data_IF_048621784610
#
_entry.id   IF_048621784610
#
_cell.length_a   1.000
_cell.length_b   1.000
_cell.length_c   1.000
_cell.angle_alpha   90.00
_cell.angle_beta   90.00
_cell.angle_gamma   90.00
#
_symmetry.space_group_name_H-M   'P 1'
#
loop_
_entity.id
_entity.type
_entity.pdbx_description
1 polymer ?
#
# COMPACT_ATOMS: atom_id res chain seq x y z
N UNK A 1 -17.29 -8.24 12.72
CA UNK A 1 -15.77 -8.08 12.04
C UNK A 1 -15.11 -6.35 12.29
N UNK A 2 -13.85 -6.63 12.78
CA UNK A 2 -12.68 -5.59 13.05
C UNK A 2 -12.61 -4.94 12.32
N UNK A 3 -12.08 -3.61 11.89
CA UNK A 3 -12.06 -2.71 10.81
C UNK A 3 -11.55 -1.86 11.71
N UNK A 4 -9.50 -1.82 11.18
CA UNK A 4 -8.60 -0.83 11.77
C UNK A 4 -7.55 -1.13 10.75
N UNK A 5 -7.37 0.37 10.34
CA UNK A 5 -5.92 0.85 9.57
C UNK A 5 -4.94 1.28 10.59
N UNK A 6 -3.69 1.65 10.59
CA UNK A 6 -2.64 2.34 10.52
C UNK A 6 -2.41 2.95 9.67
N UNK A 7 -2.45 4.42 9.24
CA UNK A 7 -2.22 5.23 8.71
C UNK A 7 -0.53 5.94 8.67
N UNK A 8 0.71 4.98 7.92
CA UNK A 8 1.64 5.12 8.27
C UNK A 8 2.22 6.27 7.30
N UNK A 9 2.36 7.81 7.92
CA UNK A 9 2.60 9.29 7.57
C UNK A 9 3.18 10.23 8.56
N UNK A 10 3.70 11.38 7.91
CA UNK A 10 4.03 12.36 9.16
C UNK A 10 3.17 13.03 10.33
N UNK A 11 1.41 12.82 9.41
CA UNK A 11 0.80 13.87 10.14
C UNK A 11 -0.72 13.34 9.48
N UNK A 12 -1.72 13.65 10.27
CA UNK A 12 -3.52 12.94 9.68
C UNK A 12 -3.34 14.02 8.71
N UNK A 13 -4.38 13.34 7.63
CA UNK A 13 -4.70 14.28 6.49
C UNK A 13 -5.64 13.57 5.89
N UNK A 14 -5.97 13.89 4.47
CA UNK A 14 -7.02 13.71 3.33
C UNK A 14 -7.36 11.92 3.07
N UNK A 15 -6.19 11.23 3.31
CA UNK A 15 -6.36 9.33 3.61
C UNK A 15 -7.20 9.41 5.01
N UNK A 16 -6.51 9.72 6.27
CA UNK A 16 -7.11 9.64 7.17
C UNK A 16 -8.90 9.93 7.38
N UNK A 17 -9.36 10.85 6.68
CA UNK A 17 -10.74 11.33 6.51
C UNK A 17 -11.40 10.55 5.80
N UNK A 18 -10.47 10.00 4.05
CA UNK A 18 -10.80 9.12 3.69
C UNK A 18 -11.58 7.89 3.87
N UNK A 19 -10.44 6.94 4.93
CA UNK A 19 -10.37 5.68 5.01
C UNK A 19 -11.77 5.71 5.94
N UNK A 20 -11.67 6.88 7.10
CA UNK A 20 -12.92 6.51 8.41
C UNK A 20 -14.11 6.92 7.45
N UNK A 21 -14.46 7.93 6.54
CA UNK A 21 -15.23 7.61 5.55
C UNK A 21 -16.08 6.69 4.77
N UNK A 22 -14.65 5.29 4.39
CA UNK A 22 -15.01 4.32 4.07
C UNK A 22 -16.04 3.42 5.24
N UNK A 23 -15.73 3.72 6.38
CA UNK A 23 -16.41 2.81 7.79
C UNK A 23 -15.96 2.13 8.39
N UNK A 24 -14.08 2.41 7.98
CA UNK A 24 -12.72 2.04 8.63
C UNK A 24 -12.60 3.00 9.56
N UNK A 25 -12.15 2.15 11.18
CA UNK A 25 -11.10 2.93 12.04
C UNK A 25 -10.10 3.08 11.68
N UNK A 26 -9.55 4.30 11.60
CA UNK A 26 -7.61 4.48 11.46
C UNK A 26 -6.94 5.14 12.69
N UNK A 27 -5.87 5.29 12.72
CA UNK A 27 -5.10 5.90 13.68
C UNK A 27 -3.88 5.84 12.77
N UNK A 28 -3.25 7.42 13.02
CA UNK A 28 -2.06 7.88 12.75
C UNK A 28 -1.12 6.68 13.22
N UNK A 29 0.19 6.38 12.04
CA UNK A 29 1.03 6.11 12.36
C UNK A 29 2.85 6.11 12.13
N UNK A 30 3.33 7.37 13.20
CA UNK A 30 4.12 8.65 12.36
C UNK A 30 5.33 8.26 12.45
N UNK A 31 6.33 8.25 11.97
CA UNK A 31 7.59 8.16 11.75
C UNK A 31 8.50 7.56 13.17
N UNK A 32 7.69 8.80 14.15
CA UNK A 32 8.36 8.07 15.48
C UNK A 32 7.95 7.40 16.13
N UNK A 33 6.52 6.98 16.17
CA UNK A 33 5.94 5.58 16.37
C UNK A 33 6.48 4.45 15.51
N UNK A 34 6.77 4.54 13.85
CA UNK A 34 7.41 3.36 13.38
C UNK A 34 8.78 2.92 14.06
N UNK A 35 9.32 4.09 14.42
CA UNK A 35 10.77 4.17 14.68
C UNK A 35 10.53 3.59 16.47
N UNK A 36 10.16 3.41 17.13
CA UNK A 36 9.77 3.39 18.45
C UNK A 36 9.88 2.12 18.64
N UNK A 37 10.97 1.30 19.69
CA UNK A 37 10.35 -0.53 19.80
C UNK A 37 9.43 -0.68 20.95
N UNK A 38 8.62 0.26 21.60
CA UNK A 38 7.45 -0.07 22.09
C UNK A 38 6.25 0.24 21.81
N UNK A 39 6.19 0.79 20.81
CA UNK A 39 5.09 1.35 19.94
C UNK A 39 4.46 -0.21 19.62
N UNK A 40 3.02 -0.38 20.02
CA UNK A 40 2.16 -1.13 19.76
C UNK A 40 1.01 -0.72 18.96
N UNK A 41 0.63 -1.04 18.02
CA UNK A 41 -0.81 -0.77 17.00
C UNK A 41 -1.62 -2.36 17.32
N UNK A 42 -2.92 -2.47 17.22
CA UNK A 42 -3.25 -3.58 16.65
C UNK A 42 -4.64 -2.91 15.82
N UNK A 43 -4.19 -3.70 14.47
CA UNK A 43 -4.29 -3.36 13.08
C UNK A 43 -4.84 -4.47 12.15
N UNK A 44 -5.51 -4.29 11.20
CA UNK A 44 -5.87 -5.26 10.17
C UNK A 44 -5.42 -5.17 8.36
N UNK A 45 -4.81 -3.83 8.71
CA UNK A 45 -4.14 -2.98 7.56
C UNK A 45 -3.14 -1.68 8.12
N UNK A 46 -1.95 -1.55 7.38
CA UNK A 46 -1.08 -0.67 7.20
C UNK A 46 -1.04 -0.12 6.09
N UNK A 47 -1.59 1.42 5.92
CA UNK A 47 -1.76 2.02 4.53
C UNK A 47 -0.29 3.23 4.61
N UNK A 48 0.30 3.23 3.22
CA UNK A 48 1.29 3.63 3.40
C UNK A 48 1.16 5.06 1.72
N UNK A 49 0.77 5.76 2.19
CA UNK A 49 0.14 6.76 1.21
C UNK A 49 1.32 7.39 -0.15
N UNK A 50 0.95 7.90 -0.87
CA UNK A 50 1.74 8.41 -2.04
C UNK A 50 2.50 9.12 -1.76
N UNK A 51 3.55 9.17 -2.30
CA UNK A 51 4.93 10.00 -2.04
C UNK A 51 5.63 9.62 -0.83
N UNK A 52 5.56 8.60 -0.45
CA UNK A 52 6.31 8.46 1.07
C UNK A 52 7.89 8.45 0.49
N UNK A 53 8.48 7.83 -0.53
CA UNK A 53 9.89 7.45 -0.88
C UNK A 53 10.33 9.30 -1.41
N UNK A 54 9.93 10.01 -1.23
CA UNK A 54 9.84 11.67 -1.86
C UNK A 54 9.95 12.40 -0.08
N UNK A 55 10.92 13.17 -0.16
CA UNK A 55 11.72 13.59 1.24
C UNK A 55 11.16 14.62 0.97
N UNK A 56 10.76 15.63 0.43
CA UNK A 56 9.75 16.72 0.40
C UNK A 56 8.18 16.97 0.31
N UNK A 57 7.94 15.27 0.82
CA UNK A 57 6.49 15.32 1.43
C UNK A 57 6.36 14.03 2.68
N UNK A 58 7.67 12.98 2.78
CA UNK A 58 7.57 13.06 3.78
C UNK A 58 8.50 12.41 4.63
N UNK A 59 8.64 12.21 5.73
CA UNK A 59 10.10 11.91 6.66
C UNK A 59 9.45 9.77 6.56
N UNK A 60 8.63 9.36 6.25
CA UNK A 60 8.71 7.87 6.61
C UNK A 60 9.54 7.32 6.05
N UNK A 61 10.55 6.91 4.95
CA UNK A 61 10.75 5.84 4.43
C UNK A 61 11.70 5.57 5.33
N UNK A 62 13.13 6.52 6.17
CA UNK A 62 13.52 6.16 6.99
C UNK A 62 12.81 5.33 8.31
N UNK A 63 11.67 5.60 8.43
CA UNK A 63 11.25 5.13 9.64
C UNK A 63 10.65 3.14 9.10
N UNK A 64 10.21 3.10 7.82
CA UNK A 64 9.75 2.12 6.98
C UNK A 64 11.02 0.73 6.78
N UNK A 65 12.10 1.62 6.24
CA UNK A 65 13.44 0.89 6.35
C UNK A 65 13.50 0.41 8.08
N UNK A 66 13.50 0.95 9.07
CA UNK A 66 13.92 0.83 10.62
C UNK A 66 13.24 -0.04 10.98
N UNK A 67 11.62 -0.13 10.43
CA UNK A 67 10.40 -1.32 11.18
C UNK A 67 10.56 -2.18 10.14
N UNK A 68 10.82 -2.50 9.10
CA UNK A 68 10.77 -3.26 7.95
C UNK A 68 10.95 -4.75 8.95
N UNK A 69 11.02 -5.73 9.40
CA UNK A 69 11.05 -6.33 10.11
C UNK A 69 10.37 -6.55 11.37
N UNK A 70 9.39 -5.38 12.12
CA UNK A 70 8.10 -5.57 12.48
C UNK A 70 6.77 -5.45 11.49
N UNK A 71 7.36 -4.94 10.52
CA UNK A 71 6.25 -4.91 9.39
C UNK A 71 5.75 -5.80 8.76
N UNK A 72 7.31 -7.00 8.52
CA UNK A 72 7.31 -8.36 7.98
C UNK A 72 7.03 -9.67 9.22
N UNK A 73 6.50 -9.13 10.42
CA UNK A 73 5.81 -9.99 11.51
C UNK A 73 4.66 -9.65 11.49
N UNK A 74 3.98 -8.58 11.57
CA UNK A 74 2.51 -7.89 11.33
C UNK A 74 2.24 -8.83 9.59
N UNK A 75 2.46 -8.65 8.66
CA UNK A 75 2.11 -9.02 7.59
C UNK A 75 2.26 -10.42 8.13
N UNK A 76 3.14 -11.76 8.78
CA UNK A 76 3.15 -12.98 8.68
C UNK A 76 2.33 -13.19 9.50
N UNK A 77 1.65 -12.38 10.61
CA UNK A 77 0.63 -13.18 11.52
C UNK A 77 -0.65 -12.78 10.72
N UNK A 78 -1.12 -12.50 9.29
CA UNK A 78 -2.33 -11.96 8.57
C UNK A 78 -3.07 -10.45 8.55
N UNK A 79 -1.91 -9.53 8.95
CA UNK A 79 -1.55 -8.05 8.48
C UNK A 79 -1.46 -8.11 7.18
N UNK A 80 -2.17 -7.13 6.26
CA UNK A 80 -2.12 -6.24 5.50
C UNK A 80 -1.54 -5.16 5.36
N UNK A 81 -0.59 -5.03 4.00
CA UNK A 81 0.18 -3.49 4.01
C UNK A 81 -0.29 -3.49 2.58
N UNK A 82 -0.94 -1.95 2.29
CA UNK A 82 -1.02 -1.11 1.16
C UNK A 82 0.08 -0.40 0.85
N UNK A 83 0.82 -0.35 0.29
CA UNK A 83 1.31 0.87 -0.72
C UNK A 83 1.39 1.85 -1.52
N UNK A 84 1.35 2.51 -1.94
CA UNK A 84 1.13 3.91 -2.76
C UNK A 84 2.58 3.75 -4.09
N UNK A 85 2.37 4.67 -4.88
CA UNK A 85 3.59 4.78 -5.21
C UNK A 85 4.31 5.93 -4.81
N UNK A 86 5.96 5.77 -4.30
CA UNK A 86 6.61 6.27 -3.64
C UNK A 86 7.04 7.80 -4.33
N UNK A 87 6.88 8.40 -5.57
CA UNK A 87 6.81 9.87 -6.07
C UNK A 87 8.20 10.08 -6.29
N UNK A 88 9.45 9.02 -6.20
CA UNK A 88 10.95 9.37 -6.31
C UNK A 88 11.20 8.69 -7.80
N UNK A 89 12.36 9.10 -8.24
CA UNK A 89 13.42 8.33 -9.41
C UNK A 89 14.14 7.43 -8.35
N UNK A 90 14.44 7.13 -6.81
CA UNK A 90 14.78 6.81 -5.91
C UNK A 90 14.78 5.11 -5.96
N UNK A 91 15.69 4.36 -6.62
CA UNK A 91 15.47 2.57 -6.65
C UNK A 91 15.18 1.88 -5.65
N UNK A 92 15.72 2.48 -4.58
CA UNK A 92 15.90 1.67 -2.93
C UNK A 92 14.69 2.21 -2.33
N UNK A 93 13.86 3.25 -3.02
CA UNK A 93 12.82 3.86 -2.55
C UNK A 93 11.58 2.11 -1.95
N UNK A 94 11.80 1.21 -2.45
CA UNK A 94 10.70 0.04 -1.99
C UNK A 94 11.80 -1.41 -1.20
N UNK A 95 12.80 -0.82 -0.16
CA UNK A 95 13.63 -1.89 0.18
C UNK A 95 13.65 -2.01 1.63
N UNK A 96 12.47 -1.63 2.12
CA UNK A 96 11.93 -2.43 3.20
C UNK A 96 10.99 -3.10 3.11
N UNK A 97 10.73 -3.60 1.63
CA UNK A 97 9.72 -4.73 1.65
C UNK A 97 10.94 -5.91 1.45
N UNK A 98 10.18 -7.08 1.98
CA UNK A 98 11.10 -8.36 2.22
C UNK A 98 11.11 -9.14 0.42
N UNK A 99 11.07 -8.62 -0.44
CA UNK A 99 11.05 -9.02 -1.58
C UNK A 99 11.83 -8.01 -2.31
N UNK A 100 12.19 -8.29 -3.69
CA UNK A 100 12.92 -7.11 -4.58
C UNK A 100 11.18 -6.57 -5.16
N UNK A 101 11.25 -5.06 -5.26
CA UNK A 101 10.55 -4.05 -5.81
C UNK A 101 11.32 -3.10 -6.39
N UNK A 102 10.91 -3.00 -7.99
CA UNK A 102 11.63 -2.03 -8.78
C UNK A 102 10.25 -0.93 -9.57
N UNK A 103 10.28 0.33 -8.67
CA UNK A 103 9.72 1.19 -9.08
C UNK A 103 9.80 2.02 -10.38
N UNK A 104 9.58 2.76 -11.30
CA UNK A 104 9.71 3.66 -12.25
C UNK A 104 8.84 4.75 -11.96
N UNK A 105 9.68 6.25 -11.65
CA UNK A 105 8.50 7.12 -11.38
C UNK A 105 8.19 7.68 -12.85
N UNK A 106 7.22 7.52 -13.52
CA UNK A 106 6.43 8.18 -14.66
C UNK A 106 5.00 8.38 -14.03
N UNK A 107 4.53 9.84 -14.45
CA UNK A 107 3.07 9.79 -14.58
C UNK A 107 2.85 10.06 -16.18
N UNK A 108 1.68 9.00 -15.89
CA UNK A 108 0.68 9.02 -17.43
C UNK A 108 -0.95 8.56 -16.89
N UNK A 109 -1.80 8.70 -17.96
CA UNK A 109 -3.07 8.20 -17.33
C UNK A 109 -3.45 6.91 -18.91
N UNK A 110 -3.63 6.10 -18.20
CA UNK A 110 -4.05 4.64 -19.28
C UNK A 110 -5.30 3.92 -18.62
N UNK A 111 -5.95 3.15 -19.50
CA UNK A 111 -6.84 2.31 -19.23
C UNK A 111 -6.07 1.16 -18.46
N UNK A 112 -6.53 1.01 -17.49
CA UNK A 112 -6.41 -0.33 -16.29
C UNK A 112 -6.94 -1.70 -16.59
N UNK A 113 -6.67 -2.86 -16.38
CA UNK A 113 -7.54 -4.24 -16.14
C UNK A 113 -6.98 -4.72 -14.78
N UNK A 114 -7.72 -5.16 -14.29
CA UNK A 114 -7.53 -6.27 -12.88
C UNK A 114 -8.27 -7.76 -13.43
N UNK A 115 -7.77 -8.37 -14.23
CA UNK A 115 -8.46 -9.39 -14.86
C UNK A 115 -7.81 -10.58 -14.15
N UNK A 116 -6.70 -10.35 -13.37
CA UNK A 116 -5.96 -11.61 -12.04
C UNK A 116 -6.41 -10.70 -10.77
N UNK A 117 -6.58 -9.90 -10.13
CA UNK A 117 -6.98 -9.32 -9.13
C UNK A 117 -7.28 -10.31 -7.74
N UNK A 118 -8.06 -11.01 -8.38
CA UNK A 118 -8.30 -12.59 -7.04
C UNK A 118 -8.97 -11.73 -6.49
N UNK A 119 -8.04 -11.50 -4.89
CA UNK A 119 -8.74 -11.14 -3.53
C UNK A 119 -8.62 -9.58 -3.65
N UNK A 120 -7.89 -8.49 -4.87
CA UNK A 120 -7.86 -7.71 -4.92
C UNK A 120 -8.64 -6.98 -5.92
N UNK A 121 -9.74 -7.68 -5.99
CA UNK A 121 -10.55 -7.37 -7.55
C UNK A 121 -11.94 -5.95 -6.69
N UNK A 122 -11.91 -5.32 -7.20
CA UNK A 122 -12.70 -3.74 -7.12
C UNK A 122 -11.71 -3.03 -6.49
N UNK A 123 -11.21 -2.63 -6.63
CA UNK A 123 -9.72 -1.64 -6.60
C UNK A 123 -10.62 -0.44 -7.11
N UNK A 124 -10.33 -0.37 -8.55
CA UNK A 124 -10.95 0.23 -9.28
C UNK A 124 -12.80 1.05 -9.23
N UNK A 125 -13.31 -0.11 -8.51
CA UNK A 125 -14.85 -0.18 -8.68
C UNK A 125 -15.48 1.48 -8.88
N UNK A 126 -14.96 2.26 -8.31
CA UNK A 126 -15.98 3.44 -7.71
C UNK A 126 -15.33 4.71 -9.09
N UNK A 127 -14.17 4.31 -9.94
CA UNK A 127 -13.96 4.99 -10.80
C UNK A 127 -13.68 4.14 -12.66
N UNK A 128 -13.53 5.24 -13.05
CA UNK A 128 -13.50 5.04 -14.63
C UNK A 128 -11.92 4.53 -14.83
N UNK A 129 -12.21 2.56 -15.05
CA UNK A 129 -11.19 2.06 -15.52
C UNK A 129 -10.32 2.06 -16.71
N UNK A 130 -11.24 3.13 -17.54
CA UNK A 130 -10.34 3.34 -19.13
C UNK A 130 -9.05 4.89 -18.84
N UNK A 131 -9.23 5.34 -17.95
CA UNK A 131 -8.67 6.61 -17.87
C UNK A 131 -8.07 6.84 -16.63
N UNK A 132 -7.26 5.94 -15.96
CA UNK A 132 -6.55 6.13 -14.17
C UNK A 132 -5.23 6.53 -14.49
N UNK A 133 -4.80 7.40 -13.73
CA UNK A 133 -4.20 8.44 -13.44
C UNK A 133 -2.87 7.20 -12.29
N UNK A 134 -1.49 7.38 -13.45
CA UNK A 134 -0.78 6.46 -12.14
C UNK A 134 0.81 7.34 -11.97
N UNK A 135 1.50 7.27 -11.24
CA UNK A 135 2.72 8.00 -10.78
C UNK A 135 4.15 7.06 -11.37
N UNK A 136 3.60 5.89 -11.74
CA UNK A 136 4.61 5.27 -12.34
C UNK A 136 4.07 3.77 -12.41
N UNK A 137 5.44 2.94 -12.67
CA UNK A 137 4.86 1.40 -12.95
C UNK A 137 6.11 0.41 -12.39
N UNK A 138 5.87 -0.80 -11.72
CA UNK A 138 6.78 -1.72 -11.22
C UNK A 138 7.45 -2.53 -12.33
N UNK A 139 8.77 -2.62 -12.60
CA UNK A 139 9.16 -3.57 -13.25
C UNK A 139 9.18 -4.87 -12.83
N UNK A 140 8.45 -5.66 -13.97
CA UNK A 140 8.20 -7.42 -13.53
C UNK A 140 9.21 -8.71 -13.97
N UNK A 141 10.45 -8.00 -14.33
CA UNK A 141 11.19 -9.43 -14.65
C UNK A 141 11.87 -10.10 -13.17
N UNK A 142 12.23 -11.26 -13.26
CA UNK A 142 13.04 -11.60 -12.28
C UNK A 142 12.85 -11.08 -10.98
N UNK A 143 11.29 -11.46 -10.80
CA UNK A 143 10.55 -11.12 -9.74
C UNK A 143 9.69 -11.87 -8.64
N UNK A 144 9.42 -11.92 -7.75
CA UNK A 144 8.81 -13.04 -6.78
C UNK A 144 7.48 -12.08 -6.08
N UNK A 145 6.66 -11.43 -6.94
CA UNK A 145 5.56 -11.23 -6.33
C UNK A 145 4.32 -11.45 -7.77
N UNK A 146 2.93 -11.71 -7.79
CA UNK A 146 2.01 -11.42 -8.71
C UNK A 146 1.72 -9.83 -9.39
N UNK A 147 1.35 -9.55 -10.49
CA UNK A 147 0.65 -8.28 -11.28
C UNK A 147 -0.87 -8.64 -10.94
N UNK A 148 -1.09 -7.86 -10.38
CA UNK A 148 -2.36 -7.77 -9.97
C UNK A 148 -3.38 -6.67 -11.05
N UNK A 149 -2.78 -5.56 -11.43
CA UNK A 149 -3.53 -4.79 -12.50
C UNK A 149 -2.34 -4.15 -13.57
N UNK A 150 -2.50 -4.16 -14.53
CA UNK A 150 -1.54 -3.09 -16.11
C UNK A 150 -2.47 -2.61 -16.72
N UNK A 151 -1.52 -1.97 -17.02
CA UNK A 151 -2.11 -0.65 -17.90
C UNK A 151 -1.99 -2.18 -19.68
N UNK A 152 -2.64 -0.88 -20.80
CA UNK A 152 -2.87 -2.15 -22.05
C UNK A 152 -1.19 -1.78 -22.74
N UNK A 153 -0.42 -1.30 -22.64
CA UNK A 153 1.11 -1.25 -22.91
C UNK A 153 1.75 -2.34 -21.83
N UNK A 154 0.67 -2.95 -21.01
CA UNK A 154 1.66 -3.91 -20.13
C UNK A 154 2.53 -3.45 -19.07
N UNK A 155 2.44 -2.38 -18.96
CA UNK A 155 2.99 -1.98 -17.45
C UNK A 155 2.42 -2.53 -15.97
N UNK A 156 3.10 -2.74 -15.33
CA UNK A 156 2.40 -3.22 -14.17
C UNK A 156 2.11 -1.62 -12.87
N UNK A 157 1.26 -1.23 -13.04
CA UNK A 157 0.39 -0.61 -11.70
C UNK A 157 -0.01 -1.30 -10.57
N UNK A 158 -0.26 -2.61 -10.34
CA UNK A 158 -0.61 -2.90 -9.06
C UNK A 158 -0.07 -4.02 -9.24
N UNK A 159 0.93 -4.72 -7.77
CA UNK A 159 1.44 -5.65 -7.77
C UNK A 159 1.04 -6.24 -5.84
N UNK A 160 0.93 -7.76 -6.14
CA UNK A 160 0.53 -8.03 -4.84
C UNK A 160 2.07 -9.45 -4.33
N UNK A 161 2.10 -9.16 -2.72
CA UNK A 161 2.78 -10.50 -2.77
C UNK A 161 2.07 -11.00 -1.47
N UNK A 162 2.08 -12.25 -1.10
CA UNK A 162 1.49 -13.13 -0.43
C UNK A 162 2.84 -13.07 0.54
N UNK A 163 2.83 -12.97 1.93
CA UNK A 163 4.05 -13.57 2.95
C UNK A 163 3.30 -13.39 4.56
N UNK A 164 3.64 -14.98 4.78
CA UNK A 164 2.77 -15.86 5.44
C UNK A 164 1.37 -15.55 5.32
N UNK A 165 0.74 -15.37 6.31
CA UNK A 165 -0.94 -15.06 6.23
C UNK A 165 -2.04 -13.65 5.76
N UNK A 166 -0.63 -13.15 5.06
CA UNK A 166 -1.04 -11.77 5.06
C UNK A 166 -0.55 -10.92 3.39
N UNK A 167 -0.73 -10.20 3.18
CA UNK A 167 -0.25 -9.60 1.93
C UNK A 167 0.25 -8.31 1.72
N UNK A 168 1.35 -8.12 0.88
CA UNK A 168 1.77 -6.86 0.78
C UNK A 168 1.07 -6.39 -0.80
N UNK A 169 0.19 -5.62 -0.82
CA UNK A 169 -0.28 -4.92 -1.73
C UNK A 169 0.47 -3.06 -2.51
N UNK A 170 1.08 -3.28 -3.39
CA UNK A 170 1.96 -2.39 -4.05
C UNK A 170 0.83 -1.49 -5.39
N UNK A 171 1.07 -0.34 -4.94
CA UNK A 171 0.39 0.25 -6.46
C UNK A 171 0.95 1.77 -6.50
N UNK A 172 0.80 1.74 -8.17
CA UNK A 172 0.97 3.48 -8.52
C UNK A 172 0.03 4.14 -9.11
N UNK A 173 -1.47 3.54 -9.01
CA UNK A 173 -2.65 4.10 -8.91
C UNK A 173 -2.22 5.26 -8.05
N UNK A 174 -2.83 6.64 -8.98
CA UNK A 174 -2.51 7.70 -8.00
C UNK A 174 -4.09 7.82 -7.19
N UNK A 175 -4.93 7.36 -7.82
CA UNK A 175 -6.64 7.35 -7.05
C UNK A 175 -6.59 6.41 -6.02
N UNK A 176 -7.53 6.90 -4.98
CA UNK A 176 -7.78 5.91 -3.61
C UNK A 176 -8.01 4.85 -4.09
N UNK A 177 -8.76 3.63 -3.14
CA UNK A 177 -9.25 2.08 -3.62
C UNK A 177 -10.82 2.68 -3.54
N UNK A 178 -11.36 1.97 -4.09
CA UNK A 178 -12.59 2.01 -3.76
C UNK A 178 -13.03 1.48 -2.25
N UNK A 179 -14.24 2.35 -1.92
CA UNK A 179 -15.17 2.07 -0.55
C UNK A 179 -14.88 1.32 0.16
N UNK A 180 -15.52 0.05 -1.01
CA UNK A 180 -15.53 -1.44 -0.72
C UNK A 180 -14.67 -2.16 -0.75
N UNK A 181 -13.41 -1.47 -1.30
CA UNK A 181 -11.99 -2.41 -1.09
C UNK A 181 -11.64 -2.17 0.02
N UNK A 182 -11.53 -0.84 0.33
CA UNK A 182 -11.00 -0.19 1.49
C UNK A 182 -11.40 -0.91 2.80
N UNK A 183 -12.82 -1.14 2.93
CA UNK A 183 -13.74 -1.72 4.15
C UNK A 183 -13.24 -3.21 4.04
N UNK A 184 -13.68 -3.58 2.98
CA UNK A 184 -13.11 -5.29 2.67
C UNK A 184 -11.17 -5.59 3.16
N UNK A 185 -10.37 -4.68 2.66
CA UNK A 185 -9.17 -4.63 2.97
C UNK A 185 -8.47 -4.73 4.15
N UNK A 186 -9.17 -3.65 4.81
CA UNK A 186 -8.76 -2.84 6.03
C UNK A 186 -9.76 -4.07 7.45
N UNK A 187 -10.42 -5.07 6.89
CA UNK A 187 -11.29 -5.60 7.51
C UNK A 187 -10.76 -7.45 8.19
N UNK A 188 -10.74 -7.89 9.25
CA UNK A 188 -10.09 -8.99 10.01
C UNK A 188 -11.38 -9.66 11.00
N UNK A 189 -11.23 -11.06 11.59
CA UNK A 189 -11.98 -11.33 12.42
C UNK A 189 -11.12 -10.60 13.70
N UNK A 190 -9.46 -10.57 13.54
CA UNK A 190 -8.84 -10.42 14.92
C UNK A 190 -8.49 -9.05 14.11
N UNK A 191 -7.59 -7.75 14.85
CA UNK A 191 -6.93 -7.13 14.59
C UNK A 191 -5.71 -7.93 15.05
N UNK A 192 -4.35 -7.48 14.34
CA UNK A 192 -3.19 -8.40 14.85
C UNK A 192 -2.12 -6.65 15.33
N UNK A 193 -1.44 -7.48 16.09
CA UNK A 193 -0.51 -6.48 17.13
C UNK A 193 0.55 -6.44 15.85
N UNK A 194 0.76 -4.89 15.82
CA UNK A 194 2.03 -4.31 14.66
C UNK A 194 3.39 -3.95 15.61
#
# INVERSE_FOLDING_TARGET
>A
MKCKAGIAWDSEGFINKYIAGCGTSCEPVTPQMLGAPYYRGNFNALVIPTGFGNSMYSSILPALRASSGRIEKFVKKGGRVIAFGAMTNDSDSYNWLPFKCEYVHEYFSASVSDDNAGEFHGFLEDFDASNVECDGYFKTKDVDFDVIAKTEDEKAVMIAKKYGDGYYLVTSVHELPSKSFIRKFCSGNVEILF
#
